data_IF_928580168130
#
_entry.id   IF_928580168130
#
_cell.length_a   1.000
_cell.length_b   1.000
_cell.length_c   1.000
_cell.angle_alpha   90.00
_cell.angle_beta   90.00
_cell.angle_gamma   90.00
#
_symmetry.space_group_name_H-M   'P 1'
#
loop_
_entity.id
_entity.type
_entity.pdbx_description
1 polymer ?
#
# COMPACT_ATOMS: atom_id res chain seq x y z
N UNK A 1 -5.61 -8.14 -1.40
CA UNK A 1 -5.31 -9.01 -2.85
C UNK A 1 -3.62 -9.05 -3.12
N UNK A 2 -3.47 -10.11 -3.14
CA UNK A 2 -2.57 -10.96 -3.96
C UNK A 2 -2.11 -11.01 -5.21
N UNK A 3 -0.97 -10.77 -6.13
CA UNK A 3 -0.41 -10.56 -7.37
C UNK A 3 0.94 -11.33 -7.47
N UNK A 4 0.69 -12.23 -8.51
CA UNK A 4 2.10 -12.59 -9.15
C UNK A 4 2.34 -11.49 -10.75
N UNK A 5 3.72 -11.16 -10.58
CA UNK A 5 3.92 -10.16 -12.04
C UNK A 5 5.61 -10.83 -12.05
N UNK A 6 5.31 -11.09 -13.21
CA UNK A 6 6.43 -11.55 -14.38
C UNK A 6 7.48 -10.30 -14.32
N UNK A 7 8.84 -10.45 -14.36
CA UNK A 7 9.95 -9.56 -14.82
C UNK A 7 9.53 -8.81 -15.88
N UNK A 8 9.63 -7.30 -15.51
CA UNK A 8 9.36 -6.38 -16.44
C UNK A 8 7.67 -5.99 -16.54
N UNK A 9 6.99 -6.69 -15.68
CA UNK A 9 5.48 -6.54 -15.34
C UNK A 9 5.15 -5.32 -14.98
N UNK A 10 4.17 -4.23 -15.19
CA UNK A 10 3.67 -3.54 -15.05
C UNK A 10 2.14 -3.27 -14.47
N UNK A 11 1.83 -2.71 -13.17
CA UNK A 11 0.76 -2.43 -12.56
C UNK A 11 0.76 -1.12 -11.90
N UNK A 12 -0.09 -0.38 -12.79
CA UNK A 12 -0.96 0.76 -12.22
C UNK A 12 -1.99 0.38 -11.38
N UNK A 13 -2.27 0.78 -10.15
CA UNK A 13 -3.06 0.69 -9.42
C UNK A 13 -4.00 2.18 -9.16
N UNK A 14 -3.84 2.94 -10.44
CA UNK A 14 -4.67 4.35 -10.12
C UNK A 14 -4.11 5.29 -9.09
N UNK A 15 -5.59 6.12 -8.81
CA UNK A 15 -5.01 6.73 -7.37
C UNK A 15 -5.61 6.21 -6.20
N UNK A 16 -4.41 5.73 -4.86
CA UNK A 16 -4.46 4.93 -3.52
C UNK A 16 -5.59 6.46 -2.64
N UNK A 17 -5.49 5.68 -1.86
CA UNK A 17 -5.48 6.66 -0.40
C UNK A 17 -4.04 6.47 0.66
N UNK A 18 -4.10 7.67 1.61
CA UNK A 18 -2.82 7.38 2.36
C UNK A 18 -2.69 5.79 3.11
N UNK A 19 -1.78 5.49 3.93
CA UNK A 19 -1.52 4.16 4.58
C UNK A 19 -2.42 3.09 3.44
N UNK A 20 -1.99 3.28 2.62
CA UNK A 20 -1.79 2.01 1.67
C UNK A 20 -0.40 1.02 1.54
N UNK A 21 -0.56 -0.12 1.54
CA UNK A 21 0.19 -0.84 1.83
C UNK A 21 0.57 -1.82 0.87
N UNK A 22 1.74 -1.80 0.65
CA UNK A 22 2.59 -2.90 -0.72
C UNK A 22 3.76 -4.00 0.18
N UNK A 23 3.43 -5.19 -0.47
CA UNK A 23 4.06 -6.29 0.61
C UNK A 23 5.10 -7.15 -0.45
N UNK A 24 6.20 -7.14 -0.53
CA UNK A 24 6.96 -8.66 -1.68
C UNK A 24 7.12 -10.04 -0.70
N UNK A 25 6.05 -10.40 -0.75
CA UNK A 25 6.40 -11.32 -0.35
C UNK A 25 7.56 -12.80 -1.17
N UNK A 26 8.26 -12.09 -2.05
CA UNK A 26 9.22 -13.05 -2.81
C UNK A 26 9.61 -12.24 -4.25
N UNK A 27 10.66 -12.18 -4.49
CA UNK A 27 11.70 -11.27 -5.62
C UNK A 27 11.76 -10.04 -5.72
N UNK A 28 11.31 -9.10 -6.20
CA UNK A 28 11.65 -7.41 -6.01
C UNK A 28 11.13 -6.58 -7.05
N UNK A 29 10.37 -5.74 -6.32
CA UNK A 29 9.78 -4.58 -7.27
C UNK A 29 10.05 -3.24 -6.99
N UNK A 30 9.92 -2.15 -8.01
CA UNK A 30 9.92 -0.84 -8.05
C UNK A 30 9.15 -0.78 -7.67
N UNK A 31 8.11 0.35 -6.80
CA UNK A 31 7.28 1.36 -6.28
C UNK A 31 7.48 2.61 -6.70
N UNK A 32 6.74 3.45 -7.55
CA UNK A 32 6.35 4.74 -7.86
C UNK A 32 5.04 5.42 -6.95
N UNK A 33 5.37 6.28 -5.88
CA UNK A 33 4.07 7.65 -5.88
C UNK A 33 4.06 8.38 -6.33
N UNK A 34 2.97 8.97 -7.24
CA UNK A 34 2.83 10.11 -7.94
C UNK A 34 2.65 11.41 -6.46
N UNK A 35 3.47 12.42 -6.14
CA UNK A 35 3.65 13.14 -5.18
C UNK A 35 4.54 12.67 -3.99
N UNK A 36 5.15 11.78 -4.28
CA UNK A 36 6.50 11.30 -3.69
C UNK A 36 7.42 12.12 -4.52
N UNK A 37 8.87 12.37 -4.33
CA UNK A 37 9.99 12.70 -5.13
C UNK A 37 10.97 11.14 -5.02
N UNK A 38 10.54 10.15 -4.32
CA UNK A 38 11.65 9.14 -4.06
C UNK A 38 10.71 8.18 -4.71
N UNK A 39 11.27 7.38 -5.63
CA UNK A 39 11.10 5.58 -5.50
C UNK A 39 11.94 4.84 -4.95
N UNK A 40 11.28 3.52 -4.37
CA UNK A 40 11.01 2.52 -3.61
C UNK A 40 11.34 1.08 -4.52
N UNK A 41 12.67 0.69 -3.73
CA UNK A 41 12.87 -0.53 -4.18
C UNK A 41 12.31 -1.52 -3.00
N UNK A 42 11.40 -2.72 -3.13
CA UNK A 42 10.69 -3.54 -2.25
C UNK A 42 11.65 -4.65 -2.47
N UNK A 43 12.20 -5.20 -2.05
CA UNK A 43 12.63 -6.50 -1.67
C UNK A 43 11.80 -7.76 -0.88
N UNK A 44 12.41 -8.59 -1.29
CA UNK A 44 11.57 -10.26 -0.73
C UNK A 44 11.58 -9.82 1.23
N UNK A 45 10.21 -10.14 1.34
CA UNK A 45 9.82 -9.52 2.81
C UNK A 45 9.75 -8.59 3.31
N UNK A 46 9.80 -7.54 2.42
CA UNK A 46 10.30 -6.13 3.00
C UNK A 46 8.79 -5.54 2.06
N UNK A 47 7.72 -4.67 3.18
CA UNK A 47 6.76 -3.73 2.39
C UNK A 47 6.77 -2.41 2.73
N UNK A 48 6.28 -1.10 1.80
CA UNK A 48 6.51 -0.41 1.53
C UNK A 48 4.59 0.34 1.99
N UNK A 49 4.62 1.22 2.58
CA UNK A 49 2.96 2.14 3.36
C UNK A 49 3.85 3.55 2.50
N UNK A 50 2.41 3.84 1.74
CA UNK A 50 2.13 5.43 1.80
C UNK A 50 1.87 5.95 2.51
N UNK A 51 2.59 6.97 2.46
CA UNK A 51 2.19 8.39 3.90
C UNK A 51 1.26 9.21 3.12
N UNK A 52 0.91 9.26 2.30
CA UNK A 52 0.04 10.10 1.45
C UNK A 52 -0.48 9.59 0.21
N UNK A 53 -1.59 9.81 -0.25
CA UNK A 53 -2.51 9.59 -1.32
C UNK A 53 -1.81 9.94 -2.35
N UNK A 54 -2.10 9.61 -3.52
CA UNK A 54 -1.54 9.13 -4.76
C UNK A 54 -1.60 8.31 -5.77
N UNK A 55 -1.40 8.62 -7.02
CA UNK A 55 -1.46 7.28 -8.11
C UNK A 55 -0.28 6.42 -7.98
N UNK A 56 -0.22 5.52 -7.84
CA UNK A 56 0.58 4.14 -7.39
C UNK A 56 1.00 3.06 -8.24
N UNK A 57 2.37 3.06 -8.91
CA UNK A 57 2.61 2.26 -10.25
C UNK A 57 3.99 1.57 -9.38
N UNK A 58 3.22 0.22 -9.85
CA UNK A 58 4.58 -0.87 -9.24
C UNK A 58 5.44 -1.96 -10.95
N UNK A 59 6.43 -2.26 -10.67
CA UNK A 59 6.65 -2.32 -11.62
C UNK A 59 7.86 -3.81 -11.51
N UNK A 60 7.38 -5.36 -11.86
CA UNK A 60 8.10 -6.32 -11.23
C UNK A 60 9.76 -6.36 -11.64
N UNK A 61 11.30 -5.85 -10.80
CA UNK A 61 12.37 -6.31 -11.31
C UNK A 61 12.66 -7.55 -11.98
N UNK A 62 11.98 -8.90 -10.89
CA UNK A 62 11.96 -10.20 -11.05
C UNK A 62 10.30 -10.85 -10.71
N UNK A 63 10.57 -12.15 -11.40
CA UNK A 63 9.38 -12.75 -11.29
C UNK A 63 8.63 -12.42 -9.45
N UNK A 64 7.85 -11.46 -9.42
CA UNK A 64 7.73 -11.38 -7.36
C UNK A 64 5.95 -11.47 -6.87
N UNK A 65 5.84 -12.04 -6.10
CA UNK A 65 4.21 -11.93 -4.98
C UNK A 65 4.45 -10.79 -4.47
N UNK A 66 3.42 -9.90 -5.23
CA UNK A 66 3.04 -8.28 -4.01
C UNK A 66 2.03 -8.70 -3.62
N UNK A 67 1.56 -8.38 -2.62
CA UNK A 67 0.51 -8.17 -1.77
C UNK A 67 -0.12 -6.70 -1.35
N UNK A 68 -1.37 -6.61 -1.96
CA UNK A 68 -1.63 -5.10 -1.67
C UNK A 68 -2.86 -5.14 -0.75
N UNK A 69 -2.63 -4.50 0.41
CA UNK A 69 -3.72 -3.78 1.08
C UNK A 69 -4.24 -2.54 1.53
N UNK A 70 -5.46 -2.10 1.13
CA UNK A 70 -5.99 -1.06 1.48
C UNK A 70 -6.02 -0.40 2.96
N UNK A 71 -5.83 0.87 3.12
CA UNK A 71 -5.86 1.41 4.78
C UNK A 71 -6.96 0.31 5.27
N UNK A 72 -6.98 0.14 6.16
CA UNK A 72 -8.02 -0.66 6.89
C UNK A 72 -8.59 1.00 7.91
N UNK A 73 -9.63 1.17 7.49
CA UNK A 73 -10.30 2.19 8.10
C UNK A 73 -10.32 2.24 9.71
N UNK A 74 -10.14 2.47 10.29
CA UNK A 74 -10.08 2.44 11.82
C UNK A 74 -11.10 3.36 12.00
N UNK A 75 -12.46 3.02 11.62
CA UNK A 75 -13.55 3.75 12.20
C UNK A 75 -13.40 3.90 13.80
N UNK A 76 -12.40 4.80 14.09
CA UNK A 76 -12.87 5.25 15.35
C UNK A 76 -14.52 5.72 15.39
N UNK A 77 -14.83 4.98 15.97
CA UNK A 77 -16.46 5.45 16.73
C UNK A 77 -16.92 6.64 17.32
N UNK A 78 -16.48 7.48 17.08
CA UNK A 78 -16.79 8.88 18.00
C UNK A 78 -18.32 9.21 18.79
N UNK A 79 -18.54 7.62 18.50
CA UNK A 79 -19.94 7.59 19.36
C UNK A 79 -19.83 6.92 20.57
N UNK A 80 -18.66 6.03 20.67
CA UNK A 80 -18.35 5.54 21.84
C UNK A 80 -17.67 6.17 23.29
N UNK A 81 -17.91 7.58 23.43
CA UNK A 81 -17.79 8.31 24.60
C UNK A 81 -18.53 8.85 25.44
N UNK A 82 -20.25 8.97 24.59
CA UNK A 82 -20.84 10.18 25.41
C UNK A 82 -21.43 8.77 26.12
N UNK A 83 -21.21 8.35 27.85
CA UNK A 83 -21.72 8.10 28.72
C UNK A 83 -22.52 9.48 29.18
N UNK A 84 -23.68 9.61 29.18
CA UNK A 84 -23.92 10.37 30.08
C UNK A 84 -24.50 10.60 31.51
N UNK A 85 -23.45 10.85 31.76
CA UNK A 85 -23.42 11.18 33.64
C UNK A 85 -24.73 11.86 34.00
N UNK A 86 -25.26 10.32 34.29
CA UNK A 86 -26.87 11.10 35.05
C UNK A 86 -26.90 12.09 36.30
N UNK A 87 -27.76 12.93 36.54
CA UNK A 87 -27.63 13.57 37.65
C UNK A 87 -27.45 12.97 39.39
#
# INVERSE_FOLDING_TARGET
MDLLLERGEIIDLGRIPSDFNVSCRSGQCWVTLSGDSRDYLVGDGQQFTTRTGGHLIICALESSRVQLKAPSTHTTSLWAQLIPCNP
#
